data_IF_777559051488
#
_entry.id   IF_777559051488
#
_cell.length_a   1.000
_cell.length_b   1.000
_cell.length_c   1.000
_cell.angle_alpha   90.00
_cell.angle_beta   90.00
_cell.angle_gamma   90.00
#
_symmetry.space_group_name_H-M   'P 1'
#
loop_
_entity.id
_entity.type
_entity.pdbx_description
1 polymer ?
#
# COMPACT_ATOMS: atom_id res chain seq x y z
N UNK A 1 14.45 5.84 9.25
CA UNK A 1 13.28 5.05 10.03
C UNK A 1 13.69 4.12 9.28
N UNK A 2 12.81 2.66 10.09
CA UNK A 2 13.40 1.22 9.49
C UNK A 2 13.19 1.08 8.18
N UNK A 3 11.98 1.57 7.48
CA UNK A 3 11.55 1.51 5.85
C UNK A 3 12.73 2.00 5.38
N UNK A 4 13.72 3.10 5.92
CA UNK A 4 15.11 3.76 5.39
C UNK A 4 15.49 2.02 4.28
N UNK A 5 16.25 1.67 5.65
CA UNK A 5 16.82 0.68 5.39
C UNK A 5 16.75 -0.33 4.81
N UNK A 6 15.13 -0.81 4.75
CA UNK A 6 15.00 -1.80 4.07
C UNK A 6 14.46 -2.09 2.51
N UNK A 7 14.30 -0.24 2.47
CA UNK A 7 14.25 0.66 1.15
C UNK A 7 15.28 0.27 0.12
N UNK A 8 16.35 0.75 0.83
CA UNK A 8 17.88 0.79 0.54
C UNK A 8 17.95 -0.85 0.56
N UNK A 9 18.05 -1.67 1.28
CA UNK A 9 18.33 -3.12 0.91
C UNK A 9 17.65 -3.77 -0.52
N UNK A 10 16.53 -3.55 -0.41
CA UNK A 10 15.54 -4.20 -1.69
C UNK A 10 15.94 -3.04 -2.56
N UNK A 11 16.27 -2.32 -3.10
CA UNK A 11 17.45 -1.64 -3.62
C UNK A 11 18.53 -1.97 -4.37
N UNK A 12 19.22 -2.59 -3.21
CA UNK A 12 20.27 -3.64 -3.51
C UNK A 12 20.33 -4.61 -4.19
N UNK A 13 19.26 -5.52 -4.08
CA UNK A 13 18.98 -6.58 -4.02
C UNK A 13 18.36 -7.25 -5.28
N UNK A 14 17.49 -5.51 -5.92
CA UNK A 14 16.63 -6.14 -7.58
C UNK A 14 16.99 -5.31 -8.45
N UNK A 15 17.64 -6.19 -9.64
CA UNK A 15 18.21 -5.20 -10.44
C UNK A 15 17.12 -4.69 -11.32
N UNK A 16 18.08 -3.99 -11.64
CA UNK A 16 17.90 -2.23 -12.00
C UNK A 16 16.68 -1.43 -11.27
N UNK A 17 16.80 -1.90 -9.82
CA UNK A 17 15.91 -0.52 -8.17
C UNK A 17 17.07 0.29 -8.71
N UNK A 18 16.43 1.45 -7.89
CA UNK A 18 17.00 2.41 -7.40
C UNK A 18 16.31 3.33 -6.83
N UNK A 19 17.12 3.33 -5.26
CA UNK A 19 16.77 4.26 -4.33
C UNK A 19 16.59 6.03 -4.48
N UNK A 20 15.34 6.19 -4.27
CA UNK A 20 15.01 7.42 -4.18
C UNK A 20 14.59 8.14 -3.05
N UNK A 21 14.79 9.65 -2.66
CA UNK A 21 14.36 10.38 -1.75
C UNK A 21 13.69 11.03 -2.22
N UNK A 22 12.84 11.82 -3.53
CA UNK A 22 11.87 12.22 -3.65
C UNK A 22 11.11 11.90 -4.52
N UNK A 23 9.94 12.51 -4.83
CA UNK A 23 8.72 11.72 -5.93
C UNK A 23 9.54 12.81 -7.55
N UNK A 24 10.32 13.63 -7.43
CA UNK A 24 10.85 14.11 -9.05
C UNK A 24 11.90 13.14 -9.08
N UNK A 25 12.31 12.20 -8.08
CA UNK A 25 13.60 11.19 -8.14
C UNK A 25 12.69 10.59 -9.15
N UNK A 26 11.83 10.10 -8.12
CA UNK A 26 11.24 8.34 -8.61
C UNK A 26 10.75 8.62 -9.93
N UNK A 27 9.92 9.62 -9.98
CA UNK A 27 10.20 9.92 -12.03
C UNK A 27 11.06 10.17 -12.86
N UNK A 28 11.69 10.97 -12.55
CA UNK A 28 13.42 10.52 -13.23
C UNK A 28 13.62 8.86 -13.69
N UNK A 29 13.99 8.54 -12.33
CA UNK A 29 14.28 7.03 -12.71
C UNK A 29 13.17 6.20 -13.55
N UNK A 30 12.08 6.35 -13.34
CA UNK A 30 11.15 5.41 -14.00
C UNK A 30 10.97 5.73 -15.49
N UNK A 31 11.46 7.09 -15.90
CA UNK A 31 11.15 7.78 -17.23
C UNK A 31 12.59 7.44 -17.97
N UNK A 32 13.83 6.59 -16.95
CA UNK A 32 15.11 5.89 -17.55
C UNK A 32 14.83 4.37 -17.93
N UNK A 33 13.33 3.71 -17.59
CA UNK A 33 13.14 2.42 -17.64
C UNK A 33 14.08 1.73 -16.14
N UNK A 34 14.37 2.27 -14.98
CA UNK A 34 14.56 1.64 -13.86
C UNK A 34 13.15 1.93 -12.82
N UNK A 35 13.43 0.98 -11.73
CA UNK A 35 12.32 0.82 -11.08
C UNK A 35 12.53 1.98 -9.47
N UNK A 36 11.99 2.67 -9.25
CA UNK A 36 12.20 3.42 -7.93
C UNK A 36 11.79 2.81 -6.34
N UNK A 37 12.73 2.77 -5.97
CA UNK A 37 12.33 2.63 -4.39
C UNK A 37 12.16 3.99 -3.48
N UNK A 38 11.42 4.11 -3.44
CA UNK A 38 11.42 5.42 -2.28
C UNK A 38 11.59 5.41 -1.02
N UNK A 39 12.50 5.86 -0.57
CA UNK A 39 13.09 6.24 0.82
C UNK A 39 12.42 7.29 1.65
N UNK A 40 11.35 6.84 2.27
CA UNK A 40 10.38 7.71 2.86
C UNK A 40 10.45 9.05 3.60
N UNK A 41 11.45 8.29 4.48
CA UNK A 41 11.62 9.14 5.88
C UNK A 41 11.90 10.95 5.50
N UNK A 42 13.23 11.19 4.64
CA UNK A 42 13.14 12.51 4.19
C UNK A 42 11.46 13.33 3.85
N UNK A 43 11.06 12.57 3.02
CA UNK A 43 9.75 13.01 2.05
C UNK A 43 8.99 13.34 3.57
N UNK A 44 8.53 11.82 4.88
CA UNK A 44 8.04 12.43 5.23
C UNK A 44 8.01 13.51 6.47
N UNK A 45 9.73 13.74 6.60
CA UNK A 45 9.66 14.65 7.46
C UNK A 45 9.24 15.88 7.18
N UNK A 46 9.72 16.26 5.96
CA UNK A 46 9.52 17.54 4.83
C UNK A 46 7.82 17.90 4.87
N UNK A 47 7.05 17.05 4.74
CA UNK A 47 5.41 17.37 4.13
C UNK A 47 4.63 17.17 5.60
N UNK A 48 5.49 16.19 6.60
CA UNK A 48 4.67 16.07 7.84
C UNK A 48 3.19 16.12 7.76
N UNK A 49 2.16 15.29 6.61
CA UNK A 49 1.03 15.35 6.32
C UNK A 49 0.17 14.20 7.23
N UNK A 50 1.37 13.49 8.26
CA UNK A 50 -0.15 12.07 8.35
C UNK A 50 0.12 12.50 10.07
N UNK A 51 -0.88 12.03 10.81
CA UNK A 51 -0.81 12.20 12.22
C UNK A 51 0.23 11.25 12.87
N UNK A 52 1.06 11.98 13.75
CA UNK A 52 2.17 11.15 14.72
C UNK A 52 1.59 10.53 15.53
N UNK A 53 1.44 9.43 15.30
CA UNK A 53 0.26 8.00 16.03
C UNK A 53 0.68 6.80 15.42
N UNK A 54 0.40 5.48 16.47
CA UNK A 54 0.42 4.53 15.73
C UNK A 54 -0.37 3.97 15.08
N UNK A 55 -1.64 4.79 14.86
CA UNK A 55 -2.55 4.83 14.18
C UNK A 55 -2.31 4.33 12.42
N UNK A 56 -0.94 5.04 11.99
CA UNK A 56 -0.24 5.71 10.50
C UNK A 56 1.10 4.42 10.61
N UNK A 57 1.21 3.84 9.84
CA UNK A 57 2.24 3.01 9.10
C UNK A 57 2.47 3.07 7.65
N UNK A 58 3.08 1.45 7.16
CA UNK A 58 3.48 1.72 5.59
C UNK A 58 2.30 1.54 4.85
N UNK A 59 0.93 1.01 5.66
CA UNK A 59 -0.06 1.29 4.36
C UNK A 59 -0.54 2.88 4.24
N UNK A 60 -0.64 3.60 5.33
CA UNK A 60 -1.09 4.79 5.02
C UNK A 60 -0.11 5.87 4.60
N UNK A 61 1.35 5.52 4.51
CA UNK A 61 2.23 6.02 3.97
C UNK A 61 2.20 6.12 2.63
N UNK A 62 1.65 5.13 1.79
CA UNK A 62 1.83 4.22 0.83
C UNK A 62 0.89 5.08 0.19
N UNK A 63 -0.39 4.93 0.78
CA UNK A 63 -1.79 5.72 0.65
C UNK A 63 -1.43 6.98 -0.14
N UNK A 64 -0.81 7.84 1.08
CA UNK A 64 -0.55 9.09 0.53
C UNK A 64 0.39 8.85 -0.29
N UNK A 65 1.25 8.58 -0.36
CA UNK A 65 1.94 8.77 -1.70
C UNK A 65 1.63 8.74 -3.16
N UNK A 66 1.14 7.10 -3.10
CA UNK A 66 0.01 6.96 -4.11
C UNK A 66 -0.60 8.31 -4.56
N UNK A 67 -1.43 9.05 -3.67
CA UNK A 67 -2.37 10.04 -3.77
C UNK A 67 -1.29 11.14 -4.86
N UNK A 68 -0.31 11.76 -4.06
CA UNK A 68 0.68 12.90 -4.77
C UNK A 68 1.31 12.22 -5.92
N UNK A 69 1.44 11.10 -6.25
CA UNK A 69 1.90 10.56 -7.46
C UNK A 69 0.55 10.62 -9.47
N UNK A 70 -1.01 10.45 -8.17
CA UNK A 70 -1.68 10.16 -8.97
C UNK A 70 -1.83 8.64 -9.41
N UNK A 71 -1.54 7.91 -8.67
CA UNK A 71 -1.03 6.55 -8.63
C UNK A 71 -1.81 5.68 -8.61
N UNK A 72 -2.35 4.33 -9.15
CA UNK A 72 -3.02 3.14 -8.40
C UNK A 72 -2.39 3.13 -7.25
N UNK A 73 -2.85 2.03 -6.33
CA UNK A 73 -2.16 1.86 -4.81
C UNK A 73 -2.49 0.22 -4.87
N UNK A 74 -1.75 -0.69 -5.11
CA UNK A 74 -1.33 -2.53 -4.22
C UNK A 74 -0.77 -2.07 -3.05
N UNK A 75 -1.39 -2.71 -2.21
CA UNK A 75 -0.64 -3.45 -0.81
C UNK A 75 -0.38 -4.62 -0.98
N UNK A 76 0.98 -5.19 -0.58
CA UNK A 76 1.46 -6.60 -0.86
C UNK A 76 1.52 -6.93 0.75
N UNK A 77 0.57 -7.50 1.00
CA UNK A 77 0.75 -8.15 2.40
C UNK A 77 0.71 -9.65 2.62
N UNK A 78 0.83 -10.28 3.70
CA UNK A 78 1.41 -11.69 4.34
C UNK A 78 -0.30 -12.22 4.11
N UNK A 79 -1.50 -11.73 4.01
CA UNK A 79 -2.74 -12.19 4.17
C UNK A 79 -3.34 -12.34 2.72
N UNK A 80 -4.62 -13.06 2.37
CA UNK A 80 -4.90 -12.87 0.78
C UNK A 80 -6.16 -11.97 0.44
N UNK A 81 -6.06 -10.76 1.64
CA UNK A 81 -6.97 -9.82 1.78
C UNK A 81 -7.64 -9.32 3.03
N UNK A 82 -8.56 -8.85 3.07
CA UNK A 82 -9.71 -8.20 4.12
C UNK A 82 -10.51 -9.72 4.01
N UNK A 83 -10.80 -9.71 5.14
CA UNK A 83 -11.75 -11.12 6.11
C UNK A 83 -12.75 -10.31 6.76
N UNK A 84 -13.67 -10.96 6.96
CA UNK A 84 -15.09 -9.99 8.06
C UNK A 84 -14.41 -9.68 9.37
N UNK A 85 -13.53 -11.08 9.75
CA UNK A 85 -12.32 -11.12 10.85
C UNK A 85 -11.81 -11.81 11.18
N UNK A 86 -11.35 -11.88 11.68
CA UNK A 86 -9.40 -12.65 11.78
C UNK A 86 -9.57 -13.75 11.18
N UNK A 87 -9.03 -14.34 10.28
CA UNK A 87 -8.71 -15.55 9.48
C UNK A 87 -8.43 -16.98 10.08
N UNK A 88 -7.87 -16.89 11.23
CA UNK A 88 -7.58 -17.77 12.38
C UNK A 88 -8.77 -17.78 12.87
N UNK A 89 -9.76 -16.99 12.85
CA UNK A 89 -11.15 -17.74 13.70
C UNK A 89 -12.35 -18.35 12.82
N UNK A 90 -12.66 -19.15 13.29
CA UNK A 90 -13.80 -19.97 12.68
C UNK A 90 -15.06 -18.92 11.84
N UNK A 91 -15.31 -19.44 10.53
CA UNK A 91 -16.31 -19.16 10.29
C UNK A 91 -15.96 -17.20 9.21
N UNK A 92 -14.81 -17.00 9.38
CA UNK A 92 -14.24 -16.04 8.73
C UNK A 92 -14.52 -16.11 7.09
N UNK A 93 -15.15 -14.98 6.39
CA UNK A 93 -15.04 -14.81 5.18
C UNK A 93 -14.69 -14.16 4.49
N UNK A 94 -13.72 -14.07 3.19
CA UNK A 94 -12.83 -13.72 2.35
C UNK A 94 -13.70 -12.13 1.57
N UNK A 95 -13.38 -11.15 1.68
CA UNK A 95 -14.46 -10.16 0.63
C UNK A 95 -13.12 -9.41 -0.09
N UNK A 96 -14.06 -9.89 -1.13
CA UNK A 96 -13.82 -9.31 -2.40
C UNK A 96 -13.40 -7.30 -2.72
N UNK A 97 -14.33 -7.11 -2.24
CA UNK A 97 -14.89 -5.71 -1.92
C UNK A 97 -15.49 -5.29 -1.24
N UNK A 98 -15.08 -3.96 -0.73
CA UNK A 98 -15.29 -3.02 0.66
C UNK A 98 -15.40 -1.79 0.04
N UNK A 99 -16.05 -1.05 0.49
CA UNK A 99 -16.03 0.68 0.62
C UNK A 99 -15.24 1.17 2.03
N UNK A 100 -14.39 2.02 1.85
CA UNK A 100 -13.55 2.75 2.76
C UNK A 100 -14.86 2.82 3.79
N UNK A 101 -15.94 3.68 3.91
CA UNK A 101 -17.11 3.66 4.64
C UNK A 101 -17.20 2.49 5.51
N UNK A 102 -17.29 1.71 4.82
CA UNK A 102 -17.38 0.27 5.67
C UNK A 102 -16.48 -0.78 6.17
N UNK A 103 -15.03 -0.03 6.30
CA UNK A 103 -14.32 -0.30 6.47
C UNK A 103 -13.45 0.09 7.12
N UNK A 104 -13.76 1.54 7.75
CA UNK A 104 -13.90 2.46 8.66
C UNK A 104 -14.88 1.88 9.99
N UNK A 105 -15.55 1.00 9.69
CA UNK A 105 -16.74 0.25 10.82
C UNK A 105 -16.20 -0.77 10.85
N UNK A 106 -15.00 -1.64 10.13
CA UNK A 106 -14.45 -2.53 10.66
C UNK A 106 -13.91 -2.67 11.99
N UNK A 107 -13.72 -3.52 12.74
CA UNK A 107 -12.98 -3.61 14.06
C UNK A 107 -11.58 -3.99 13.82
N UNK A 108 -11.01 -5.30 13.41
CA UNK A 108 -9.93 -5.78 13.31
C UNK A 108 -9.71 -5.74 11.60
N UNK A 109 -8.69 -5.21 10.57
CA UNK A 109 -8.03 -5.20 9.76
C UNK A 109 -6.98 -5.55 9.60
N UNK A 110 -6.17 -6.00 8.33
CA UNK A 110 -4.80 -6.12 8.06
C UNK A 110 -4.17 -5.17 7.97
N UNK A 111 -5.18 -3.87 7.68
CA UNK A 111 -4.33 -2.70 7.47
C UNK A 111 -4.56 -1.93 8.56
N UNK A 112 -3.58 -0.69 8.93
CA UNK A 112 -3.80 0.65 9.41
C UNK A 112 -4.93 0.74 9.52
N UNK A 113 -5.07 1.71 11.00
CA UNK A 113 -6.32 1.81 11.21
C UNK A 113 -6.70 3.51 10.53
N UNK A 114 -5.81 4.21 10.32
CA UNK A 114 -5.90 5.34 9.79
C UNK A 114 -5.84 5.44 8.22
N UNK A 115 -6.01 4.02 7.28
CA UNK A 115 -5.78 4.12 5.92
C UNK A 115 -7.18 4.29 5.47
N UNK A 116 -8.23 3.48 6.14
CA UNK A 116 -9.48 3.75 5.29
C UNK A 116 -10.41 5.67 5.76
N UNK A 117 -9.49 6.36 6.53
CA UNK A 117 -9.85 7.46 6.69
C UNK A 117 -8.91 8.44 5.53
N UNK A 118 -8.11 7.82 5.13
CA UNK A 118 -6.98 8.59 4.09
C UNK A 118 -7.75 7.98 2.48
N UNK A 119 -8.68 6.89 2.68
CA UNK A 119 -9.19 6.81 1.32
C UNK A 119 -10.42 7.59 1.19
N UNK A 120 -11.71 7.47 2.15
CA UNK A 120 -12.39 9.06 1.86
C UNK A 120 -11.81 10.22 1.67
N UNK A 121 -10.30 10.57 2.57
CA UNK A 121 -10.09 11.92 2.32
C UNK A 121 -9.75 12.15 1.20
N UNK A 122 -8.94 11.43 0.11
CA UNK A 122 -8.33 11.69 -0.96
C UNK A 122 -9.11 10.80 -1.76
N UNK A 123 -10.17 10.51 -1.70
CA UNK A 123 -11.44 9.72 -2.86
C UNK A 123 -10.70 8.91 -3.56
N UNK A 124 -9.69 8.04 -3.22
CA UNK A 124 -8.71 7.31 -3.76
C UNK A 124 -8.94 5.60 -3.59
N UNK A 125 -8.28 4.58 -4.74
CA UNK A 125 -8.41 3.29 -4.19
C UNK A 125 -7.52 2.02 -4.00
N UNK A 126 -7.53 1.34 -3.21
CA UNK A 126 -6.68 0.47 -3.27
C UNK A 126 -6.64 -1.08 -3.36
N UNK A 127 -5.93 -1.56 -4.11
CA UNK A 127 -5.75 -3.39 -4.12
C UNK A 127 -4.82 -3.80 -3.24
N UNK A 128 -5.75 -4.88 -2.27
CA UNK A 128 -4.96 -5.58 -0.78
C UNK A 128 -4.70 -7.04 -1.57
N UNK A 129 -3.48 -7.87 -1.77
CA UNK A 129 -2.76 -9.08 -2.01
C UNK A 129 -2.11 -9.15 -1.28
N UNK A 130 -2.01 -10.97 -1.47
CA UNK A 130 -0.89 -12.03 -0.40
C UNK A 130 0.25 -11.53 -1.46
N UNK A 131 1.21 -11.21 -1.11
CA UNK A 131 2.55 -10.96 -1.47
C UNK A 131 3.25 -12.15 -1.20
N UNK A 132 3.28 -13.49 -0.60
CA UNK A 132 3.21 -14.44 -0.71
C UNK A 132 3.04 -15.48 -2.04
N UNK A 133 2.35 -14.64 -2.61
CA UNK A 133 1.60 -15.25 -3.96
C UNK A 133 1.94 -14.53 -5.47
N UNK A 134 3.48 -14.60 -5.92
CA UNK A 134 3.28 -13.38 -6.69
C UNK A 134 3.01 -13.01 -7.98
N UNK A 135 2.38 -14.63 -8.57
CA UNK A 135 1.43 -14.72 -9.32
C UNK A 135 0.34 -13.64 -9.40
N UNK A 136 -0.19 -14.16 -7.69
CA UNK A 136 -1.43 -12.69 -7.94
C UNK A 136 -1.26 -11.85 -7.88
N UNK A 137 -0.09 -11.17 -7.50
CA UNK A 137 0.50 -9.74 -7.65
C UNK A 137 0.53 -9.51 -9.18
N UNK A 138 1.12 -9.76 -9.78
CA UNK A 138 1.31 -9.81 -11.11
C UNK A 138 -0.12 -9.90 -12.03
N UNK A 139 -0.83 -10.24 -11.25
CA UNK A 139 -2.26 -10.37 -12.24
C UNK A 139 -2.96 -9.40 -11.70
N UNK A 140 -3.09 -8.61 -10.85
CA UNK A 140 -3.33 -7.54 -10.02
C UNK A 140 -3.18 -6.28 -11.21
N UNK A 141 -1.23 -5.85 -11.26
CA UNK A 141 -0.93 -4.74 -12.22
C UNK A 141 -1.60 -5.27 -13.77
N UNK A 142 -1.58 -6.30 -14.09
CA UNK A 142 -1.87 -6.76 -15.73
C UNK A 142 -3.47 -6.86 -15.40
N UNK A 143 -4.42 -6.56 -14.43
CA UNK A 143 -5.82 -6.23 -15.07
C UNK A 143 -6.43 -7.62 -14.95
N UNK A 144 -5.86 -8.63 -14.51
CA UNK A 144 -6.78 -9.91 -14.74
C UNK A 144 -6.87 -9.93 -13.47
N UNK A 145 -8.02 -10.98 -13.09
CA UNK A 145 -8.72 -11.52 -12.20
C UNK A 145 -7.79 -12.66 -11.30
N UNK A 146 -8.09 -12.21 -9.90
CA UNK A 146 -7.36 -12.76 -9.00
C UNK A 146 -7.67 -12.90 -7.47
N UNK A 147 -7.24 -13.62 -6.60
CA UNK A 147 -7.66 -13.68 -5.14
C UNK A 147 -6.71 -12.24 -4.96
N UNK A 148 -7.98 -11.21 -4.37
CA UNK A 148 -7.19 -9.78 -4.01
C UNK A 148 -8.41 -8.81 -3.23
N UNK A 149 -8.60 -8.20 -2.11
CA UNK A 149 -9.34 -7.15 -2.07
C UNK A 149 -9.20 -5.93 -2.55
N UNK A 150 -10.50 -5.28 -3.69
CA UNK A 150 -10.67 -3.65 -3.85
C UNK A 150 -11.31 -3.62 -2.27
N UNK A 151 -10.77 -1.89 -2.37
CA UNK A 151 -11.33 -0.84 -1.53
C UNK A 151 -10.91 0.30 -2.29
N UNK A 152 -12.44 0.73 -1.87
CA UNK A 152 -12.89 1.81 -2.94
C UNK A 152 -13.02 3.18 -2.02
N UNK A 153 -12.17 4.22 -2.43
CA UNK A 153 -12.52 5.63 -1.66
C UNK A 153 -14.12 5.98 -1.86
N UNK A 154 -14.81 5.81 -2.17
CA UNK A 154 -16.48 6.47 -2.35
C UNK A 154 -17.16 6.94 -1.41
#
# INVERSE_FOLDING_TARGET
>A
LCMDILGMLLADKVKGAQPVRSLEEAKKVFNRGELPVLIPSLLLEYLDPLEHSWRVTSDSISLYLSHLLDAKLLISTDVDGIYTHRPSLDGAQFIKEISAKKLLNFGETSLDESFAELLLKYKTSAYVVNGKHPERVMAVLKGRSSIKTFIGGD
#
